data_IF_817137333812
#
_entry.id   IF_817137333812
#
_cell.length_a   1.000
_cell.length_b   1.000
_cell.length_c   1.000
_cell.angle_alpha   90.00
_cell.angle_beta   90.00
_cell.angle_gamma   90.00
#
_symmetry.space_group_name_H-M   'P 1'
#
loop_
_entity.id
_entity.type
_entity.pdbx_description
1 polymer ?
#
# COMPACT_ATOMS: atom_id res chain seq x y z
N UNK A 1 6.63 -17.94 23.50
CA UNK A 1 6.16 -17.07 22.26
C UNK A 1 4.79 -18.27 21.07
N UNK A 2 5.03 -19.63 21.41
CA UNK A 2 4.27 -20.83 21.03
C UNK A 2 2.62 -20.64 21.56
N UNK A 3 2.56 -20.04 22.47
CA UNK A 3 1.26 -20.09 22.63
C UNK A 3 0.42 -19.07 21.93
N UNK A 4 1.62 -17.87 21.43
CA UNK A 4 0.46 -16.33 20.62
C UNK A 4 0.28 -17.11 19.13
N UNK A 5 0.76 -17.78 18.82
CA UNK A 5 0.68 -18.04 17.20
C UNK A 5 0.14 -19.80 16.68
N UNK A 6 -0.53 -20.28 18.15
CA UNK A 6 -0.65 -21.52 18.20
C UNK A 6 -1.80 -21.97 17.24
N UNK A 7 -2.93 -20.67 16.81
CA UNK A 7 -3.80 -21.04 16.31
C UNK A 7 -3.74 -20.62 14.81
N UNK A 8 -2.06 -19.72 14.30
CA UNK A 8 -1.93 -19.78 13.12
C UNK A 8 -1.06 -21.33 12.67
N UNK A 9 -0.15 -22.10 13.72
CA UNK A 9 0.62 -23.08 13.36
C UNK A 9 -0.21 -24.30 12.79
N UNK A 10 0.19 -24.94 11.65
CA UNK A 10 -0.72 -26.02 11.60
C UNK A 10 -2.26 -26.58 11.20
N UNK A 11 -2.35 -24.67 10.60
CA UNK A 11 -4.36 -24.90 11.09
C UNK A 11 -4.59 -24.06 9.57
N UNK A 12 -5.14 -24.59 8.24
CA UNK A 12 -5.82 -23.62 7.35
C UNK A 12 -5.94 -22.44 7.42
N UNK A 13 -5.38 -21.38 6.61
CA UNK A 13 -6.41 -20.14 6.95
C UNK A 13 -7.11 -19.98 5.56
N UNK A 14 -7.99 -19.22 5.69
CA UNK A 14 -8.96 -19.05 4.74
C UNK A 14 -8.35 -17.90 3.65
N UNK A 15 -8.52 -18.30 2.12
CA UNK A 15 -8.09 -17.20 1.27
C UNK A 15 -9.40 -15.67 1.30
N UNK A 16 -8.92 -14.45 1.40
CA UNK A 16 -10.08 -13.92 0.48
C UNK A 16 -10.30 -13.87 -0.35
N UNK A 17 -11.33 -13.96 -0.67
CA UNK A 17 -11.92 -13.93 -2.65
C UNK A 17 -11.74 -12.83 -2.88
N UNK A 18 -11.04 -12.79 -4.63
CA UNK A 18 -11.82 -11.90 -5.53
C UNK A 18 -13.12 -10.75 -5.02
N UNK A 19 -13.18 -9.67 -4.74
CA UNK A 19 -14.77 -8.98 -4.71
C UNK A 19 -14.76 -8.47 -5.91
N UNK A 20 -15.91 -8.04 -6.63
CA UNK A 20 -16.41 -7.54 -7.86
C UNK A 20 -15.66 -6.18 -8.37
N UNK A 21 -14.97 -6.88 -9.05
CA UNK A 21 -13.66 -5.97 -9.48
C UNK A 21 -13.83 -4.77 -10.64
N UNK A 22 -15.60 -4.66 -11.45
CA UNK A 22 -15.74 -3.53 -11.44
C UNK A 22 -16.47 -2.63 -10.24
N UNK A 23 -16.92 -2.70 -9.41
CA UNK A 23 -16.77 -1.58 -7.51
C UNK A 23 -15.33 -1.40 -8.00
N UNK A 24 -14.17 -2.54 -7.22
CA UNK A 24 -13.04 -2.14 -7.09
C UNK A 24 -12.14 -1.09 -7.64
N UNK A 25 -12.83 -1.12 -9.03
CA UNK A 25 -12.04 0.15 -9.92
C UNK A 25 -12.53 1.02 -10.18
N UNK A 26 -14.09 0.89 -9.65
CA UNK A 26 -15.09 2.51 -9.57
C UNK A 26 -14.40 3.02 -8.62
N UNK A 27 -14.40 2.87 -7.56
CA UNK A 27 -13.82 2.99 -6.47
C UNK A 27 -12.55 3.87 -6.60
N UNK A 28 -11.24 2.89 -6.56
CA UNK A 28 -9.82 3.35 -6.93
C UNK A 28 -9.62 4.71 -8.46
N UNK A 29 -10.72 4.44 -9.31
CA UNK A 29 -10.44 5.56 -10.25
C UNK A 29 -11.18 6.83 -9.55
N UNK A 30 -12.40 6.92 -8.97
CA UNK A 30 -12.75 7.77 -8.20
C UNK A 30 -11.35 8.33 -7.47
N UNK A 31 -10.81 7.65 -6.58
CA UNK A 31 -9.52 8.22 -5.99
C UNK A 31 -8.49 8.67 -6.27
N UNK A 32 -7.90 7.71 -7.72
CA UNK A 32 -7.25 8.05 -8.12
C UNK A 32 -7.14 8.19 -9.96
N UNK A 33 -7.54 9.17 -9.85
CA UNK A 33 -8.42 9.22 -11.90
C UNK A 33 -7.14 8.91 -12.38
N UNK A 34 -6.00 9.85 -12.20
CA UNK A 34 -4.81 9.95 -13.29
C UNK A 34 -3.86 8.47 -12.60
N UNK A 35 -4.29 7.40 -12.41
CA UNK A 35 -3.82 6.33 -12.50
C UNK A 35 -4.39 4.78 -12.95
N UNK A 36 -5.18 5.59 -13.72
CA UNK A 36 -5.83 4.57 -14.31
C UNK A 36 -5.40 3.09 -15.06
N UNK A 37 -4.23 3.69 -15.77
CA UNK A 37 -3.30 2.53 -16.25
C UNK A 37 -2.71 1.63 -15.06
N UNK A 38 -2.28 2.13 -14.07
CA UNK A 38 -2.00 1.57 -12.80
C UNK A 38 -3.00 0.36 -12.21
N UNK A 39 -4.50 1.38 -12.34
CA UNK A 39 -5.50 0.30 -11.56
C UNK A 39 -5.64 -0.73 -12.28
N UNK A 40 -6.12 -0.78 -13.50
CA UNK A 40 -6.27 -1.70 -15.03
C UNK A 40 -5.18 -2.90 -14.84
N UNK A 41 -4.05 -2.50 -15.08
CA UNK A 41 -2.61 -3.20 -14.70
C UNK A 41 -2.80 -4.17 -13.25
N UNK A 42 -3.22 -3.59 -12.26
CA UNK A 42 -2.70 -4.32 -11.17
C UNK A 42 -4.15 -5.50 -11.15
N UNK A 43 -5.06 -4.87 -11.55
CA UNK A 43 -6.55 -5.72 -11.27
C UNK A 43 -6.57 -6.79 -12.18
N UNK A 44 -6.01 -6.44 -13.20
CA UNK A 44 -6.05 -7.14 -14.41
C UNK A 44 -5.44 -8.68 -14.28
N UNK A 45 -4.80 -8.63 -13.31
CA UNK A 45 -4.02 -10.31 -11.94
C UNK A 45 -5.16 -10.95 -11.81
N UNK A 46 -6.41 -10.39 -11.17
CA UNK A 46 -7.27 -10.62 -10.85
C UNK A 46 -8.75 -11.07 -11.44
N UNK A 47 -8.49 -11.21 -12.83
CA UNK A 47 -9.49 -11.95 -13.82
C UNK A 47 -9.03 -13.44 -13.68
N UNK A 48 -10.64 -14.17 -13.73
CA UNK A 48 -10.65 -15.46 -13.45
C UNK A 48 -10.02 -16.10 -12.23
N UNK A 49 -9.42 -15.64 -11.11
CA UNK A 49 -9.02 -15.77 -10.29
C UNK A 49 -10.27 -15.67 -9.33
N UNK A 50 -10.00 -17.31 -8.13
CA UNK A 50 -11.04 -17.29 -7.18
C UNK A 50 -10.56 -16.85 -6.36
N UNK A 51 -9.48 -16.49 -5.32
CA UNK A 51 -8.73 -15.60 -4.57
C UNK A 51 -7.87 -14.46 -5.04
N UNK A 52 -7.73 -13.50 -3.93
CA UNK A 52 -6.84 -11.97 -4.49
C UNK A 52 -5.54 -12.85 -4.32
N UNK A 53 -4.58 -12.89 -5.35
CA UNK A 53 -3.59 -13.34 -5.86
C UNK A 53 -2.91 -12.32 -6.35
N UNK A 54 -1.75 -11.05 -6.25
CA UNK A 54 -0.85 -10.34 -7.45
C UNK A 54 0.23 -10.73 -7.53
N UNK A 55 0.99 -10.18 -9.06
CA UNK A 55 2.03 -10.27 -9.33
C UNK A 55 2.46 -9.26 -7.91
N UNK A 56 3.93 -9.42 -7.75
CA UNK A 56 4.76 -8.54 -6.86
C UNK A 56 5.14 -7.67 -7.77
N UNK A 57 4.77 -6.54 -7.11
CA UNK A 57 4.66 -5.06 -7.63
C UNK A 57 5.65 -4.16 -7.05
N UNK A 58 6.91 -3.26 -8.08
CA UNK A 58 6.95 -2.30 -7.30
C UNK A 58 6.33 -0.78 -8.28
N UNK A 59 5.89 0.11 -7.46
CA UNK A 59 4.95 1.14 -7.96
C UNK A 59 6.06 2.14 -7.49
N UNK A 60 6.75 2.99 -9.04
CA UNK A 60 7.94 3.88 -8.74
C UNK A 60 7.40 5.57 -9.37
N UNK A 61 7.77 6.45 -8.75
CA UNK A 61 7.46 7.70 -9.10
C UNK A 61 7.59 8.92 -8.10
N UNK A 62 7.38 10.27 -8.46
CA UNK A 62 7.84 11.15 -7.38
C UNK A 62 7.68 10.75 -6.17
N UNK A 63 8.27 11.56 -5.61
CA UNK A 63 7.79 12.07 -3.57
C UNK A 63 6.35 12.92 -3.74
N UNK A 64 5.18 11.72 -3.14
CA UNK A 64 3.93 12.65 -2.44
C UNK A 64 2.98 12.30 -3.96
N UNK A 65 3.34 11.50 -5.05
CA UNK A 65 2.52 11.47 -5.89
C UNK A 65 1.34 10.15 -5.36
N UNK A 66 1.52 9.65 -4.19
CA UNK A 66 0.62 8.80 -3.68
C UNK A 66 0.73 7.37 -3.70
N UNK A 67 1.38 6.59 -3.90
CA UNK A 67 1.93 5.44 -4.12
C UNK A 67 1.54 4.41 -2.89
N UNK A 68 1.99 4.74 -1.59
CA UNK A 68 1.36 4.32 -0.37
C UNK A 68 0.64 3.90 -0.17
N UNK A 69 -0.15 5.29 -0.36
CA UNK A 69 -1.85 5.50 0.21
C UNK A 69 -2.53 4.87 -1.38
N UNK A 70 -2.16 4.60 -1.96
CA UNK A 70 -2.64 3.66 -3.47
C UNK A 70 -2.83 2.33 -3.06
N UNK A 71 -1.82 1.72 -2.69
CA UNK A 71 -1.13 0.04 -1.76
C UNK A 71 -2.24 -0.19 -0.91
N UNK A 72 -2.56 0.54 0.11
CA UNK A 72 -3.28 0.35 1.33
C UNK A 72 -4.99 0.75 0.42
N UNK A 73 -5.22 1.93 -0.07
CA UNK A 73 -6.69 1.56 -0.55
C UNK A 73 -6.87 0.51 -1.43
N UNK A 74 -6.63 0.16 -2.20
CA UNK A 74 -6.15 -0.74 -3.22
C UNK A 74 -6.50 -2.55 -2.66
N UNK A 75 -5.64 -2.76 -1.20
CA UNK A 75 -5.45 -3.47 -0.36
C UNK A 75 -7.21 -3.63 0.38
N UNK A 76 -7.40 -2.68 0.91
CA UNK A 76 -9.06 -2.45 1.62
C UNK A 76 -10.10 -2.43 0.58
N UNK A 77 -10.12 -2.11 -0.94
CA UNK A 77 -11.11 -2.54 -1.68
C UNK A 77 -11.24 -3.84 -1.77
N UNK A 78 -10.03 -4.87 -2.01
CA UNK A 78 -10.15 -5.73 -1.75
C UNK A 78 -10.01 -6.90 -0.61
N UNK A 79 -10.11 -6.34 0.11
CA UNK A 79 -10.21 -6.96 1.46
C UNK A 79 -9.33 -7.70 1.95
N UNK A 80 -7.68 -7.01 1.79
CA UNK A 80 -6.92 -7.61 2.65
C UNK A 80 -6.47 -6.60 3.68
N UNK A 81 -6.01 -7.44 4.62
CA UNK A 81 -5.15 -6.33 5.50
C UNK A 81 -4.06 -6.14 5.12
N UNK A 82 -3.56 -4.86 5.87
CA UNK A 82 -1.99 -4.58 5.43
C UNK A 82 -1.24 -4.67 6.14
N UNK A 83 -0.24 -5.17 6.04
CA UNK A 83 0.80 -5.09 6.86
C UNK A 83 2.22 -4.34 6.58
N UNK A 84 2.38 -3.29 6.82
CA UNK A 84 3.59 -1.95 6.51
C UNK A 84 4.76 -1.63 7.11
N UNK A 85 5.54 -2.11 6.24
CA UNK A 85 6.93 -2.13 6.45
C UNK A 85 7.95 -1.08 6.16
N UNK A 86 8.54 -0.57 6.90
CA UNK A 86 9.00 0.76 6.15
C UNK A 86 10.65 0.41 5.44
N UNK A 87 11.02 0.66 4.13
CA UNK A 87 12.35 -0.42 3.59
C UNK A 87 13.71 0.30 4.22
N UNK A 88 13.48 1.76 5.10
CA UNK A 88 14.88 2.62 5.78
C UNK A 88 14.60 1.95 6.83
N UNK A 89 13.81 1.63 7.59
CA UNK A 89 14.00 1.30 8.99
C UNK A 89 14.01 -0.31 9.49
N UNK A 90 14.10 -1.27 8.19
CA UNK A 90 13.93 -2.24 8.26
C UNK A 90 14.71 -3.47 7.92
N UNK A 91 14.90 -4.77 8.87
CA UNK A 91 16.15 -5.29 8.65
C UNK A 91 15.60 -6.11 8.19
N UNK A 92 16.94 -6.80 7.27
CA UNK A 92 16.39 -8.06 6.50
C UNK A 92 16.39 -9.56 7.35
N UNK A 93 16.77 -9.30 8.27
CA UNK A 93 16.71 -10.27 9.66
C UNK A 93 15.50 -10.14 10.13
N UNK A 94 14.91 -9.10 10.31
CA UNK A 94 13.47 -9.10 11.04
C UNK A 94 12.73 -9.29 10.68
N UNK A 95 12.79 -8.38 9.07
CA UNK A 95 11.83 -9.39 8.01
C UNK A 95 11.72 -11.12 7.94
N UNK A 96 12.72 -11.59 7.72
CA UNK A 96 12.75 -13.08 7.22
C UNK A 96 12.71 -13.64 8.94
N UNK A 97 12.02 -13.18 9.79
CA UNK A 97 12.45 -13.66 11.45
C UNK A 97 13.91 -13.98 11.89
N UNK A 98 13.75 -14.10 13.59
CA UNK A 98 15.27 -14.08 14.14
C UNK A 98 15.18 -15.25 14.53
N UNK A 99 16.34 -16.06 14.58
CA UNK A 99 17.43 -17.63 15.58
C UNK A 99 16.29 -17.13 16.48
N UNK A 100 15.52 -18.61 17.44
CA UNK A 100 14.88 -19.37 18.25
C UNK A 100 15.87 -18.71 19.53
N UNK A 101 16.91 -18.62 19.14
CA UNK A 101 18.96 -18.94 19.96
C UNK A 101 18.54 -17.09 20.55
N UNK A 102 18.08 -16.07 20.00
CA UNK A 102 18.29 -14.66 20.41
C UNK A 102 17.31 -14.05 21.15
N UNK A 103 17.67 -13.15 22.13
CA UNK A 103 16.41 -13.22 23.43
C UNK A 103 15.55 -12.40 22.73
N UNK A 104 15.51 -11.56 21.67
CA UNK A 104 14.60 -11.13 20.63
C UNK A 104 14.16 -11.78 19.66
N UNK A 105 13.67 -13.06 19.39
CA UNK A 105 13.10 -13.95 18.69
C UNK A 105 11.77 -13.60 18.21
N UNK A 106 11.19 -13.18 17.04
CA UNK A 106 10.42 -13.07 16.23
C UNK A 106 9.99 -14.01 14.77
N UNK A 107 8.97 -14.23 14.21
CA UNK A 107 8.79 -15.17 13.51
C UNK A 107 8.62 -13.99 12.05
N UNK A 108 8.87 -14.63 11.13
CA UNK A 108 9.10 -13.59 9.83
C UNK A 108 7.87 -12.59 9.63
N UNK A 109 7.84 -11.46 9.20
CA UNK A 109 7.27 -10.53 9.11
C UNK A 109 5.76 -10.76 7.98
N UNK A 110 5.84 -11.96 7.38
CA UNK A 110 4.97 -12.42 6.32
C UNK A 110 4.01 -13.22 6.93
N UNK A 111 4.69 -14.16 8.26
CA UNK A 111 3.59 -14.60 9.08
C UNK A 111 3.00 -14.68 9.69
N UNK A 112 3.37 -12.97 10.13
CA UNK A 112 2.99 -11.68 11.51
C UNK A 112 1.85 -11.50 10.72
N UNK A 113 1.75 -11.13 9.54
CA UNK A 113 0.92 -10.48 8.41
C UNK A 113 -0.40 -11.36 8.42
N UNK A 114 0.31 -13.01 7.93
CA UNK A 114 -1.32 -13.94 8.13
C UNK A 114 -1.92 -13.85 9.41
N UNK A 115 -1.03 -14.18 10.53
CA UNK A 115 -2.20 -14.58 11.76
C UNK A 115 -2.39 -12.91 12.16
N UNK A 116 -1.95 -11.70 12.21
CA UNK A 116 -2.95 -10.72 12.26
C UNK A 116 -4.24 -10.96 11.73
N UNK A 117 -4.05 -11.09 10.21
CA UNK A 117 -5.32 -10.74 9.39
C UNK A 117 -6.39 -12.07 9.42
N UNK A 118 -5.82 -13.40 9.54
CA UNK A 118 -6.91 -14.42 9.69
C UNK A 118 -6.92 -15.00 8.48
N UNK A 119 -6.11 -14.81 7.57
CA UNK A 119 -6.13 -15.15 6.27
C UNK A 119 -5.23 -15.51 5.63
N UNK A 120 -4.66 -15.96 5.22
CA UNK A 120 -3.72 -16.60 4.42
C UNK A 120 -3.20 -15.43 3.20
N UNK A 121 -3.98 -14.68 2.67
CA UNK A 121 -3.14 -13.93 1.33
C UNK A 121 -3.29 -12.35 1.94
N UNK A 122 -2.74 -11.97 3.11
CA UNK A 122 -2.70 -10.51 3.07
C UNK A 122 -1.80 -9.61 2.71
N UNK A 123 -1.40 -8.20 2.44
CA UNK A 123 -0.90 -7.56 1.78
C UNK A 123 0.14 -6.67 2.13
N UNK A 124 1.53 -7.22 2.48
CA UNK A 124 3.09 -6.82 2.77
C UNK A 124 3.10 -5.29 1.92
N UNK A 125 3.02 -4.68 2.47
CA UNK A 125 3.40 -3.28 1.95
C UNK A 125 4.61 -2.41 2.32
N UNK A 126 5.83 -2.71 1.33
CA UNK A 126 6.83 -1.86 1.58
C UNK A 126 7.42 -0.64 1.17
N UNK A 127 7.12 0.25 2.36
CA UNK A 127 7.15 1.87 1.79
C UNK A 127 9.07 2.17 1.79
N UNK A 128 8.84 3.02 0.18
CA UNK A 128 10.59 3.38 0.51
C UNK A 128 11.42 2.13 -0.39
N UNK A 129 11.24 0.97 -0.73
CA UNK A 129 12.46 0.12 -0.96
C UNK A 129 13.93 0.52 -1.21
N UNK A 130 13.79 1.47 -2.27
CA UNK A 130 15.15 2.31 -2.92
C UNK A 130 16.21 2.47 -1.37
N UNK A 131 15.64 2.67 -0.38
CA UNK A 131 15.92 3.05 1.01
C UNK A 131 16.63 2.48 1.93
N UNK A 132 15.67 0.89 1.53
CA UNK A 132 16.82 0.01 2.48
C UNK A 132 17.90 -0.33 2.93
N UNK A 133 18.31 -0.51 3.56
CA UNK A 133 20.34 -0.35 3.86
C UNK A 133 20.92 -1.29 3.09
N UNK A 134 22.39 -0.64 2.54
CA UNK A 134 22.77 -1.55 1.41
C UNK A 134 24.31 -2.06 2.35
N UNK A 135 24.54 -1.51 3.33
CA UNK A 135 25.10 -2.39 4.23
C UNK A 135 24.79 -3.70 4.75
N UNK A 136 25.96 -4.68 4.74
CA UNK A 136 25.78 -6.06 4.70
C UNK A 136 26.02 -6.22 6.20
N UNK A 137 25.82 -5.48 6.95
CA UNK A 137 25.90 -5.36 8.64
C UNK A 137 25.38 -6.66 9.39
N UNK A 138 23.89 -6.87 8.85
CA UNK A 138 22.88 -7.69 9.00
C UNK A 138 22.23 -7.97 8.17
N UNK A 139 21.74 -8.97 7.56
CA UNK A 139 21.15 -9.48 6.28
C UNK A 139 20.10 -8.11 5.69
N UNK A 140 20.60 -7.98 3.93
CA UNK A 140 19.91 -6.64 3.42
C UNK A 140 18.45 -7.57 3.55
N UNK A 141 17.50 -6.33 3.61
CA UNK A 141 16.11 -6.61 3.46
C UNK A 141 15.58 -7.05 1.99
N UNK A 142 16.54 -6.58 0.91
CA UNK A 142 16.56 -6.89 -0.53
C UNK A 142 17.02 -7.99 -0.91
N UNK A 143 17.98 -8.56 -0.08
CA UNK A 143 18.12 -9.87 -0.41
C UNK A 143 17.44 -11.24 0.22
N UNK A 144 16.58 -10.52 1.26
CA UNK A 144 15.60 -11.76 1.69
C UNK A 144 14.16 -11.71 1.46
N UNK A 145 13.76 -10.66 0.57
CA UNK A 145 12.65 -10.59 -0.18
C UNK A 145 12.78 -11.68 -1.21
N UNK A 146 13.76 -11.90 -1.97
CA UNK A 146 14.15 -12.66 -3.24
C UNK A 146 13.10 -13.69 -3.00
N UNK A 147 13.25 -14.27 -1.88
CA UNK A 147 12.91 -15.89 -1.40
C UNK A 147 10.87 -15.75 -1.29
N UNK A 148 10.65 -14.73 -0.78
CA UNK A 148 9.50 -14.35 -0.62
C UNK A 148 8.70 -14.42 -1.98
N UNK A 149 9.38 -13.88 -2.88
CA UNK A 149 8.23 -13.35 -4.73
C UNK A 149 8.38 -14.90 -5.93
N UNK A 150 8.77 -15.61 -5.42
CA UNK A 150 8.95 -17.26 -5.67
C UNK A 150 8.19 -18.16 -5.16
N UNK A 151 6.73 -18.45 -5.57
CA UNK A 151 5.74 -19.05 -4.73
C UNK A 151 6.10 -20.83 -4.22
N UNK A 152 6.83 -20.82 -5.25
CA UNK A 152 7.76 -22.34 -4.67
C UNK A 152 8.41 -22.83 -3.51
N UNK A 153 9.56 -21.42 -3.22
CA UNK A 153 10.31 -20.66 -2.39
C UNK A 153 9.72 -20.63 -1.37
N UNK A 154 8.67 -19.73 -1.32
CA UNK A 154 7.55 -19.21 -0.69
C UNK A 154 6.56 -19.98 -0.06
N UNK A 155 6.47 -21.39 -0.25
CA UNK A 155 5.67 -22.01 0.09
C UNK A 155 5.72 -23.07 1.01
N UNK A 156 7.65 -22.94 1.21
CA UNK A 156 8.01 -24.18 2.21
C UNK A 156 9.33 -23.41 2.85
N UNK A 157 9.13 -22.05 3.16
CA UNK A 157 9.62 -20.85 3.57
C UNK A 157 10.12 -21.54 5.33
N UNK A 158 11.24 -21.69 5.43
CA UNK A 158 11.89 -22.46 6.91
C UNK A 158 11.74 -21.20 7.57
N UNK A 159 10.74 -20.74 8.65
CA UNK A 159 10.84 -19.82 9.47
C UNK A 159 12.10 -20.04 11.13
N UNK A 160 12.81 -19.10 11.39
CA UNK A 160 13.82 -19.51 12.05
C UNK A 160 13.49 -19.48 13.65
N UNK A 161 12.20 -18.49 13.70
CA UNK A 161 12.34 -18.37 14.79
C UNK A 161 10.94 -19.99 15.25
N UNK A 162 10.27 -20.13 14.16
CA UNK A 162 9.40 -21.04 15.23
C UNK A 162 9.98 -22.60 14.58
N UNK A 163 11.21 -22.79 13.40
CA UNK A 163 11.97 -23.93 13.42
C UNK A 163 10.98 -24.57 12.64
N UNK A 164 10.28 -24.56 11.40
CA UNK A 164 8.95 -25.35 10.76
C UNK A 164 8.77 -24.40 9.63
N UNK A 165 8.98 -24.93 8.68
CA UNK A 165 8.04 -24.81 6.89
C UNK A 165 6.63 -23.69 7.24
N UNK A 166 6.64 -22.73 6.29
CA UNK A 166 5.22 -22.05 6.29
C UNK A 166 5.25 -21.55 4.95
N UNK A 167 3.91 -21.65 4.71
CA UNK A 167 3.52 -21.33 3.18
C UNK A 167 2.73 -19.94 3.42
N UNK A 168 3.92 -19.44 2.65
CA UNK A 168 3.28 -17.77 2.15
C UNK A 168 3.47 -17.48 0.65
N UNK A 169 3.30 -18.89 -0.10
CA UNK A 169 3.12 -18.57 -1.17
C UNK A 169 1.51 -17.51 -2.24
N UNK A 170 0.58 -17.12 -0.90
CA UNK A 170 -0.65 -16.25 -1.09
C UNK A 170 -0.21 -14.97 -0.72
N UNK A 171 0.36 -14.94 -0.32
CA UNK A 171 1.33 -13.34 0.50
C UNK A 171 1.43 -12.27 -0.74
N UNK A 172 0.38 -11.77 -0.37
CA UNK A 172 0.87 -10.56 -1.82
C UNK A 172 1.79 -8.88 -1.35
N UNK A 173 2.50 -8.72 -2.54
CA UNK A 173 3.50 -7.73 -2.22
C UNK A 173 3.42 -6.77 -2.73
N UNK A 174 3.37 -5.65 -2.16
CA UNK A 174 3.54 -3.85 -3.38
C UNK A 174 4.57 -3.47 -2.35
N UNK A 175 5.14 -2.79 -3.29
CA UNK A 175 6.28 -1.72 -2.69
C UNK A 175 6.22 -0.55 -3.39
N UNK A 176 7.13 0.49 -2.77
CA UNK A 176 6.78 1.91 -3.44
C UNK A 176 8.58 2.35 -3.52
N UNK A 177 8.85 2.95 -4.53
CA UNK A 177 9.97 3.45 -4.58
C UNK A 177 10.07 4.66 -4.89
N UNK A 178 10.81 5.69 -5.37
CA UNK A 178 11.12 6.88 -5.73
C UNK A 178 11.55 6.67 -7.02
N UNK A 179 13.05 5.80 -7.14
CA UNK A 179 13.76 5.61 -8.25
C UNK A 179 14.18 3.90 -8.15
N UNK A 180 14.57 3.17 -9.33
CA UNK A 180 15.03 2.12 -8.92
C UNK A 180 16.40 2.02 -9.52
N UNK A 181 17.45 3.50 -9.29
CA UNK A 181 18.46 2.76 -9.48
C UNK A 181 19.41 2.15 -8.57
N UNK A 182 19.05 2.68 -7.41
CA UNK A 182 19.71 2.35 -6.33
C UNK A 182 19.25 0.44 -6.00
N UNK A 183 18.11 0.11 -6.72
CA UNK A 183 17.66 -0.98 -6.23
C UNK A 183 18.64 -2.42 -7.41
N UNK A 184 19.05 -3.78 -6.67
CA UNK A 184 19.96 -5.01 -8.01
C UNK A 184 18.85 -5.35 -8.27
N UNK A 185 19.30 -5.69 -9.43
CA UNK A 185 19.02 -6.59 -10.95
C UNK A 185 18.00 -7.41 -10.28
N UNK A 186 19.01 -8.47 -9.31
CA UNK A 186 17.82 -9.91 -9.51
C UNK A 186 16.61 -9.60 -8.46
N UNK A 187 16.49 -8.20 -7.56
CA UNK A 187 15.04 -7.48 -7.15
C UNK A 187 14.15 -7.27 -8.90
N UNK A 188 14.51 -6.32 -9.28
CA UNK A 188 14.28 -5.97 -10.53
C UNK A 188 14.03 -7.02 -11.45
N UNK A 189 13.84 -8.16 -11.53
CA UNK A 189 13.62 -9.03 -12.48
C UNK A 189 12.62 -9.46 -12.00
N UNK A 190 12.39 -9.87 -10.89
CA UNK A 190 11.11 -10.41 -10.29
C UNK A 190 10.03 -9.66 -9.88
N UNK A 191 10.21 -8.23 -9.98
CA UNK A 191 9.19 -7.95 -9.79
C UNK A 191 8.31 -6.91 -10.98
N UNK A 192 6.74 -6.63 -11.08
CA UNK A 192 6.36 -6.04 -12.06
C UNK A 192 7.21 -4.44 -11.52
N UNK A 193 7.50 -3.84 -12.07
CA UNK A 193 8.06 -2.13 -12.24
C UNK A 193 6.76 -1.51 -13.24
N UNK A 194 6.19 -1.00 -11.98
CA UNK A 194 4.97 0.22 -12.88
C UNK A 194 5.69 1.58 -12.59
N UNK A 195 5.78 2.41 -13.54
CA UNK A 195 5.61 3.75 -13.47
C UNK A 195 4.32 4.42 -12.91
N UNK A 196 4.21 5.10 -11.58
CA UNK A 196 3.02 5.68 -11.06
C UNK A 196 2.95 6.63 -11.31
N UNK A 197 1.88 7.48 -11.97
CA UNK A 197 1.82 8.87 -12.68
C UNK A 197 1.82 9.79 -11.17
N UNK A 198 2.49 10.72 -11.44
CA UNK A 198 1.79 12.10 -10.34
C UNK A 198 0.94 12.94 -11.07
N UNK A 199 -0.37 13.60 -10.42
CA UNK A 199 -0.72 14.01 -10.38
C UNK A 199 -1.01 15.21 -11.10
N UNK A 200 -1.52 15.75 -12.28
CA UNK A 200 -1.02 16.64 -13.06
C UNK A 200 -2.29 17.99 -12.88
N UNK A 201 -2.12 19.26 -13.59
CA UNK A 201 -3.17 20.31 -12.73
C UNK A 201 -4.82 20.16 -13.51
N UNK A 202 -4.12 19.01 -14.74
CA UNK A 202 -5.61 18.77 -15.33
C UNK A 202 -6.18 17.63 -15.10
N UNK A 203 -5.98 17.05 -13.86
CA UNK A 203 -6.26 16.29 -13.34
C UNK A 203 -7.34 16.96 -11.90
N UNK A 204 -7.34 18.12 -11.51
CA UNK A 204 -7.48 18.90 -10.89
C UNK A 204 -9.33 18.23 -10.32
N UNK A 205 -10.10 18.63 -11.30
CA UNK A 205 -11.52 18.80 -11.43
C UNK A 205 -11.79 16.72 -10.84
N UNK A 206 -10.85 16.19 -11.24
CA UNK A 206 -11.50 14.72 -11.03
C UNK A 206 -11.30 14.38 -9.40
N UNK A 207 -9.97 15.13 -9.11
CA UNK A 207 -9.65 14.91 -7.51
C UNK A 207 -10.44 15.84 -6.70
N UNK A 208 -11.03 17.10 -7.01
CA UNK A 208 -11.52 17.13 -5.82
C UNK A 208 -12.94 17.11 -5.12
N UNK A 209 -13.69 16.20 -5.42
CA UNK A 209 -14.58 15.30 -4.95
C UNK A 209 -14.12 14.28 -4.39
N UNK A 210 -12.99 13.68 -4.64
CA UNK A 210 -12.33 12.71 -3.71
C UNK A 210 -11.66 12.93 -2.79
N UNK A 211 -11.28 14.78 -2.62
CA UNK A 211 -10.32 15.26 -1.97
C UNK A 211 -11.34 15.53 -0.48
N UNK A 212 -12.27 16.28 -0.88
CA UNK A 212 -13.63 17.04 -0.32
C UNK A 212 -14.20 15.71 0.38
N UNK A 213 -14.44 14.62 -0.06
CA UNK A 213 -15.09 12.96 0.65
C UNK A 213 -13.97 12.85 1.33
N UNK A 214 -12.76 12.91 1.27
CA UNK A 214 -11.27 12.59 2.49
C UNK A 214 -11.90 13.57 3.18
N UNK A 215 -11.96 14.93 2.85
CA UNK A 215 -11.79 16.19 4.53
C UNK A 215 -13.20 15.67 5.46
N UNK A 216 -14.36 14.97 4.39
CA UNK A 216 -15.45 15.25 5.07
C UNK A 216 -15.58 14.00 5.78
N UNK A 217 -14.95 12.87 5.79
CA UNK A 217 -14.24 11.50 6.50
C UNK A 217 -13.69 11.59 7.79
N UNK A 218 -12.71 12.30 7.68
CA UNK A 218 -11.54 13.11 8.69
C UNK A 218 -12.80 13.89 9.82
N UNK A 219 -13.40 15.25 8.92
CA UNK A 219 -13.98 15.72 9.65
C UNK A 219 -15.22 15.06 10.84
N UNK A 220 -15.50 13.90 10.79
CA UNK A 220 -16.37 13.09 10.70
C UNK A 220 -18.19 13.27 10.33
N UNK A 221 -18.26 13.66 9.14
CA UNK A 221 -18.88 14.89 8.55
C UNK A 221 -19.78 13.66 7.30
N UNK A 222 -21.13 14.19 7.24
CA UNK A 222 -21.22 13.34 6.08
C UNK A 222 -20.98 14.08 4.65
N UNK A 223 -20.21 13.47 3.70
CA UNK A 223 -19.87 13.86 2.47
C UNK A 223 -21.22 15.01 1.76
N UNK A 224 -22.70 14.71 2.24
CA UNK A 224 -23.42 15.40 1.61
C UNK A 224 -23.43 17.37 2.13
N UNK A 225 -22.67 16.87 3.04
CA UNK A 225 -23.05 18.03 3.73
C UNK A 225 -21.80 19.36 3.79
N UNK A 226 -20.70 18.54 2.85
CA UNK A 226 -19.33 19.70 2.19
C UNK A 226 -20.00 20.51 0.81
N UNK A 227 -20.41 21.67 1.21
CA UNK A 227 -20.90 22.32 -0.13
C UNK A 227 -19.29 22.44 -1.08
N UNK A 228 -20.10 22.02 -2.25
CA UNK A 228 -18.85 22.10 -3.60
C UNK A 228 -17.66 23.08 -3.19
N UNK A 229 -16.64 23.44 -3.25
CA UNK A 229 -16.10 24.78 -3.87
C UNK A 229 -16.95 25.53 -4.91
N UNK A 230 -17.38 26.58 -4.79
CA UNK A 230 -17.96 27.45 -5.73
C UNK A 230 -16.94 28.10 -6.68
N UNK A 231 -16.98 29.39 -7.71
CA UNK A 231 -16.21 29.26 -8.74
C UNK A 231 -15.29 30.06 -8.65
N UNK A 232 -15.03 31.16 -7.22
CA UNK A 232 -13.56 31.85 -7.04
C UNK A 232 -12.75 30.63 -6.25
N UNK A 233 -13.46 30.60 -5.29
CA UNK A 233 -12.60 29.17 -4.30
C UNK A 233 -11.54 27.92 -5.74
N UNK A 234 -12.76 27.54 -6.51
CA UNK A 234 -12.19 26.57 -7.65
C UNK A 234 -11.03 27.14 -8.26
N UNK A 235 -10.96 28.59 -8.80
CA UNK A 235 -10.27 29.64 -9.55
C UNK A 235 -8.74 29.54 -8.77
N UNK A 236 -9.13 30.04 -6.98
CA UNK A 236 -8.00 29.85 -6.08
C UNK A 236 -7.68 28.84 -6.37
N UNK A 237 -7.66 27.35 -6.05
CA UNK A 237 -7.29 26.25 -5.99
C UNK A 237 -6.63 25.55 -7.35
N UNK A 238 -7.00 26.63 -8.22
CA UNK A 238 -5.85 26.03 -9.59
C UNK A 238 -5.20 26.80 -9.89
N UNK A 239 -5.20 28.26 -9.28
CA UNK A 239 -4.27 29.36 -9.12
C UNK A 239 -3.17 28.51 -8.12
N UNK A 240 -2.91 27.82 -6.92
CA UNK A 240 -2.43 27.79 -5.94
C UNK A 240 -1.97 25.86 -6.02
N UNK A 241 -2.40 25.25 -6.60
CA UNK A 241 -2.19 23.54 -7.04
C UNK A 241 -1.63 23.52 -8.39
N UNK A 242 -0.86 23.22 -9.10
CA UNK A 242 0.00 22.80 -10.53
C UNK A 242 -0.04 21.73 -10.71
N UNK A 243 -0.33 20.58 -9.83
CA UNK A 243 0.14 19.05 -9.52
C UNK A 243 1.07 18.47 -8.89
N UNK A 244 0.86 17.57 -8.85
CA UNK A 244 2.22 16.81 -7.69
C UNK A 244 1.48 15.85 -6.69
N UNK A 245 1.88 16.74 -5.46
CA UNK A 245 1.13 16.29 -3.98
C UNK A 245 -0.31 16.61 -3.84
N UNK A 246 -1.24 15.37 -4.04
CA UNK A 246 -2.60 15.31 -3.70
C UNK A 246 -2.49 15.49 -2.05
N UNK A 247 -1.50 15.85 -1.71
CA UNK A 247 -1.40 16.14 -0.05
C UNK A 247 -1.51 17.58 0.05
N UNK A 248 -0.75 18.65 -0.61
CA UNK A 248 -0.93 19.94 -0.77
C UNK A 248 -2.39 20.10 -1.37
N UNK A 249 -2.75 20.22 -2.08
CA UNK A 249 -3.93 20.07 -2.98
C UNK A 249 -5.02 19.86 -1.67
N UNK A 250 -4.81 19.14 -1.05
CA UNK A 250 -5.93 18.79 0.14
C UNK A 250 -6.19 19.92 1.35
N UNK A 251 -4.87 20.29 1.78
CA UNK A 251 -4.15 21.94 2.45
C UNK A 251 -4.39 22.71 1.89
N UNK A 252 -4.73 23.28 1.02
CA UNK A 252 -5.09 24.17 0.44
C UNK A 252 -6.59 24.25 0.38
N UNK A 253 -7.64 22.99 -0.19
CA UNK A 253 -8.78 22.86 -0.18
C UNK A 253 -9.62 23.11 1.45
N UNK A 254 -8.40 22.28 2.39
CA UNK A 254 -8.85 23.03 4.28
C UNK A 254 -8.87 23.99 4.48
N UNK A 255 -7.95 24.77 4.04
CA UNK A 255 -7.64 26.24 4.24
C UNK A 255 -9.10 27.09 4.22
N UNK A 256 -9.62 26.51 2.30
CA UNK A 256 -10.67 27.70 2.06
C UNK A 256 -11.71 27.15 2.37
N UNK A 257 -12.06 26.01 3.01
CA UNK A 257 -13.36 25.72 3.60
C UNK A 257 -13.21 25.99 5.49
N UNK A 258 -11.84 26.23 6.20
CA UNK A 258 -11.94 26.78 6.77
C UNK A 258 -12.48 28.41 7.19
N UNK A 259 -11.82 28.79 5.99
CA UNK A 259 -12.09 30.45 5.86
C UNK A 259 -13.88 30.47 5.81
N UNK A 260 -14.42 29.66 4.94
CA UNK A 260 -15.73 29.91 4.57
C UNK A 260 -16.66 29.32 6.03
N UNK A 261 -15.90 28.89 6.85
CA UNK A 261 -16.70 28.88 7.96
C UNK A 261 -16.76 30.25 8.89
N UNK A 262 -15.78 30.53 9.17
CA UNK A 262 -15.41 31.82 9.94
C UNK A 262 -16.42 32.61 9.33
N UNK A 263 -16.21 33.08 8.04
CA UNK A 263 -17.26 34.23 7.58
C UNK A 263 -18.93 33.76 7.68
N UNK A 264 -18.86 32.55 7.58
CA UNK A 264 -20.76 32.08 8.22
C UNK A 264 -20.99 32.31 9.70
N UNK A 265 -20.00 32.38 10.43
CA UNK A 265 -20.16 32.61 11.71
C UNK A 265 -19.87 34.18 12.28
N UNK A 266 -19.90 34.96 11.13
CA UNK A 266 -19.10 36.44 11.22
C UNK A 266 -20.94 37.37 10.62
N UNK A 267 -21.64 36.57 9.73
CA UNK A 267 -22.85 36.88 9.35
C UNK A 267 -24.45 36.35 10.08
#
# INVERSE_FOLDING_TARGET
>A
MTRTYKSAINSPLPLTLAPPLPKVRATLLFEFPHAREVIDTILSDLIGQRGVRLKPTLLVGQPGAGKSRFARRLAEELGLIVWRVDGAQSDGSIFAGTDRRWHSTEPCHPFMALHRAGHANPLVLIDELEKAATRSDHGRLRDCLLGFFEPETAARYPDPALQTTLDLSHVNYIMTANSTDSLPSPLRDRLRVISFPSPQARDLEALLPAVLAGIALERQLDPRWITPLDGDEHRATAQYWYGGSVRQLKRIVEVILKEREKESVRN
#
